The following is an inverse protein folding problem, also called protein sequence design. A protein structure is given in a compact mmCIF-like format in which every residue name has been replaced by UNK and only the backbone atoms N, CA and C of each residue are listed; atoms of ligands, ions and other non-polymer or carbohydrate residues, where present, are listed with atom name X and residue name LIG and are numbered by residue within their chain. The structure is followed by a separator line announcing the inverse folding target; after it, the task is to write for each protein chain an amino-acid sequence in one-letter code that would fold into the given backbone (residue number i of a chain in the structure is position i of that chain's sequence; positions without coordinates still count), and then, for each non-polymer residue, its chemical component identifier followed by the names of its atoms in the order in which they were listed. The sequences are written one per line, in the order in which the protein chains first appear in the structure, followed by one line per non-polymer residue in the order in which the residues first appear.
data_IF_862968273107
#
_entry.id   IF_862968273107
#
_cell.length_a   1.000
_cell.length_b   1.000
_cell.length_c   1.000
_cell.angle_alpha   90.00
_cell.angle_beta   90.00
_cell.angle_gamma   90.00
#
_symmetry.space_group_name_H-M   'P 1'
#
loop_
_entity.id
_entity.type
_entity.pdbx_description
1 polymer ?
#
# COMPACT_ATOMS: atom_id res chain seq x y z
N UNK A 1 -36.82 -50.37 32.61
CA UNK A 1 -35.76 -50.42 32.05
C UNK A 1 -35.65 -49.20 31.11
N UNK A 2 -35.45 -48.28 31.03
CA UNK A 2 -35.56 -46.92 29.81
C UNK A 2 -34.04 -47.63 29.24
N UNK A 3 -34.09 -47.14 28.16
CA UNK A 3 -32.99 -47.56 27.12
C UNK A 3 -32.68 -45.95 26.30
N UNK A 4 -31.86 -45.62 26.74
CA UNK A 4 -30.75 -44.57 26.35
C UNK A 4 -30.70 -44.47 25.17
N UNK A 5 -31.17 -43.88 24.54
CA UNK A 5 -30.63 -43.74 22.65
C UNK A 5 -29.21 -42.28 22.77
N UNK A 6 -28.07 -42.89 22.21
CA UNK A 6 -27.32 -41.50 22.60
C UNK A 6 -27.24 -41.31 20.58
N UNK A 7 -27.65 -40.49 20.39
CA UNK A 7 -27.33 -39.35 19.02
C UNK A 7 -26.06 -38.87 19.06
N UNK A 8 -24.93 -39.71 18.23
CA UNK A 8 -23.45 -39.12 18.34
C UNK A 8 -24.04 -37.96 16.89
N UNK A 9 -23.73 -36.84 16.99
CA UNK A 9 -24.01 -35.63 16.45
C UNK A 9 -22.39 -35.67 15.79
N UNK A 10 -22.13 -36.05 14.36
CA UNK A 10 -21.04 -35.82 13.61
C UNK A 10 -20.96 -34.30 13.11
N UNK A 11 -20.21 -33.75 13.30
CA UNK A 11 -20.27 -32.38 13.64
C UNK A 11 -19.64 -32.20 11.58
N UNK A 12 -19.78 -31.80 10.84
CA UNK A 12 -18.93 -31.14 9.21
C UNK A 12 -18.75 -30.01 9.66
N UNK A 13 -17.35 -29.84 10.07
CA UNK A 13 -16.61 -28.32 10.00
C UNK A 13 -16.60 -28.23 8.56
N UNK A 14 -17.78 -26.93 8.62
CA UNK A 14 -17.55 -26.11 7.10
C UNK A 14 -16.83 -25.11 6.97
N UNK A 15 -15.12 -25.50 6.91
CA UNK A 15 -14.71 -24.17 6.40
C UNK A 15 -15.58 -22.98 5.86
N UNK A 16 -16.02 -22.02 6.28
CA UNK A 16 -16.25 -20.99 5.31
C UNK A 16 -14.95 -19.88 5.18
N UNK A 17 -14.57 -19.56 3.97
CA UNK A 17 -13.61 -18.80 3.52
C UNK A 17 -14.45 -17.19 3.86
N UNK A 18 -13.03 -16.67 4.27
CA UNK A 18 -13.62 -15.27 4.47
C UNK A 18 -13.41 -14.66 2.97
N UNK A 19 -14.31 -13.71 2.71
CA UNK A 19 -14.14 -12.69 1.25
C UNK A 19 -13.61 -11.75 2.06
N UNK A 20 -12.51 -10.93 2.14
CA UNK A 20 -11.93 -9.89 2.24
C UNK A 20 -12.47 -8.96 1.31
N UNK A 21 -12.76 -7.59 1.45
CA UNK A 21 -12.49 -6.88 1.14
C UNK A 21 -11.31 -6.64 0.16
N UNK A 22 -11.23 -7.46 -1.20
CA UNK A 22 -9.87 -7.39 -2.09
C UNK A 22 -9.47 -6.02 -2.49
N UNK A 23 -8.67 -5.49 -1.99
CA UNK A 23 -7.74 -4.41 -2.87
C UNK A 23 -7.30 -5.21 -3.60
N UNK A 24 -7.04 -4.09 -4.80
CA UNK A 24 -6.65 -4.34 -6.06
C UNK A 24 -5.10 -5.16 -6.11
N UNK A 25 -4.68 -5.24 -5.25
CA UNK A 25 -3.75 -5.93 -4.79
C UNK A 25 -3.50 -6.71 -3.27
N UNK A 26 -3.09 -7.85 -3.55
CA UNK A 26 -2.58 -8.80 -2.56
C UNK A 26 -1.21 -8.47 -1.70
N UNK A 27 -1.55 -7.99 -0.66
CA UNK A 27 -0.35 -8.03 0.07
C UNK A 27 0.18 -9.40 1.21
N UNK A 28 1.75 -9.71 0.36
CA UNK A 28 2.51 -10.97 1.02
C UNK A 28 3.65 -9.89 1.88
N UNK A 29 3.82 -10.25 3.13
CA UNK A 29 5.00 -9.64 4.03
C UNK A 29 5.95 -11.13 3.97
N UNK A 30 7.40 -10.44 3.80
CA UNK A 30 8.24 -11.81 3.48
C UNK A 30 9.54 -10.87 3.87
N UNK A 31 10.18 -12.03 5.09
CA UNK A 31 12.18 -11.81 5.21
C UNK A 31 12.70 -12.16 4.50
N UNK A 32 13.45 -11.11 3.78
CA UNK A 32 14.38 -12.03 2.65
C UNK A 32 15.57 -11.46 2.68
N UNK A 33 17.09 -11.79 2.36
CA UNK A 33 18.24 -11.42 2.08
C UNK A 33 18.20 -10.46 1.16
N UNK A 34 18.74 -9.33 1.51
CA UNK A 34 18.85 -8.48 0.56
C UNK A 34 20.25 -8.15 0.07
N UNK A 35 20.37 -8.30 -1.62
CA UNK A 35 21.54 -8.60 -2.49
C UNK A 35 21.46 -7.39 -3.15
N UNK A 36 22.46 -6.14 -2.96
CA UNK A 36 23.01 -5.12 -4.01
C UNK A 36 23.05 -5.68 -5.05
N UNK A 37 22.74 -4.57 -5.91
CA UNK A 37 22.45 -4.44 -7.55
C UNK A 37 24.09 -4.09 -7.95
N UNK A 38 25.16 -5.03 -7.55
CA UNK A 38 26.81 -4.79 -7.96
C UNK A 38 26.93 -4.28 -9.67
N UNK A 39 26.12 -5.18 -10.16
CA UNK A 39 26.54 -5.24 -11.49
C UNK A 39 25.75 -4.60 -12.33
N UNK A 40 24.98 -3.88 -11.81
CA UNK A 40 23.86 -2.95 -12.78
C UNK A 40 24.13 -1.68 -13.11
N UNK A 41 23.10 -0.80 -13.84
CA UNK A 41 23.44 0.36 -14.57
C UNK A 41 23.33 1.22 -14.01
N UNK A 42 24.26 1.88 -13.46
CA UNK A 42 24.40 3.14 -12.36
C UNK A 42 23.88 4.44 -13.67
N UNK A 43 22.70 5.12 -12.67
CA UNK A 43 22.00 6.07 -13.41
C UNK A 43 22.99 7.28 -14.06
N UNK A 44 22.84 8.45 -15.52
CA UNK A 44 23.88 8.89 -16.04
C UNK A 44 24.10 9.99 -14.84
N UNK A 45 25.74 10.18 -14.76
CA UNK A 45 25.83 11.90 -13.95
C UNK A 45 25.15 12.75 -14.38
N UNK A 46 25.13 13.15 -15.69
CA UNK A 46 24.68 14.11 -15.98
C UNK A 46 22.78 14.61 -15.39
N UNK A 47 22.31 13.12 -15.06
CA UNK A 47 21.35 13.65 -14.13
C UNK A 47 21.78 13.93 -12.60
N UNK A 48 22.66 14.07 -12.29
CA UNK A 48 23.05 14.79 -10.31
C UNK A 48 22.92 16.34 -10.77
N UNK A 49 22.35 16.94 -9.80
CA UNK A 49 22.01 18.37 -9.46
C UNK A 49 23.37 18.77 -9.30
N UNK A 50 24.52 18.34 -8.53
CA UNK A 50 25.69 18.79 -7.96
C UNK A 50 27.07 18.12 -8.63
N UNK A 51 28.16 18.63 -8.62
CA UNK A 51 29.61 17.74 -8.96
C UNK A 51 29.47 16.26 -8.26
N UNK A 52 29.53 16.57 -7.15
CA UNK A 52 29.99 15.78 -6.25
C UNK A 52 28.51 14.67 -5.82
N UNK A 53 27.41 14.56 -6.66
CA UNK A 53 26.26 13.51 -5.68
C UNK A 53 24.99 14.62 -6.73
N UNK A 54 23.83 13.62 -6.42
CA UNK A 54 22.49 13.90 -6.33
C UNK A 54 21.73 14.45 -5.04
N UNK A 55 20.73 15.32 -5.22
CA UNK A 55 19.36 15.63 -4.00
C UNK A 55 18.81 15.57 -5.08
N UNK A 56 17.37 14.50 -5.33
CA UNK A 56 16.50 14.54 -6.02
C UNK A 56 16.66 14.20 -7.46
N UNK A 57 17.70 13.41 -8.04
CA UNK A 57 17.77 13.42 -9.60
C UNK A 57 16.73 12.94 -10.22
N UNK A 58 16.52 13.98 -11.22
CA UNK A 58 15.24 13.44 -12.40
C UNK A 58 16.00 12.66 -13.86
N UNK A 59 15.46 11.43 -13.85
CA UNK A 59 16.08 10.64 -15.12
C UNK A 59 14.99 9.59 -15.17
N UNK A 60 15.22 9.39 -16.66
CA UNK A 60 14.21 7.78 -16.85
C UNK A 60 15.20 6.79 -16.93
N UNK A 61 14.39 5.76 -16.56
CA UNK A 61 14.99 4.10 -17.02
C UNK A 61 14.03 3.41 -17.79
N UNK A 62 14.60 2.55 -18.80
CA UNK A 62 13.40 2.03 -19.78
C UNK A 62 13.46 0.40 -18.51
N UNK A 63 12.07 -0.23 -18.77
CA UNK A 63 11.95 -1.25 -18.27
C UNK A 63 12.52 -2.25 -18.93
N UNK A 64 12.52 -2.54 -20.22
CA UNK A 64 12.96 -3.45 -21.34
C UNK A 64 11.75 -4.18 -21.20
N UNK A 65 10.42 -4.26 -20.74
CA UNK A 65 8.58 -4.93 -21.07
C UNK A 65 7.85 -4.18 -20.99
N UNK A 66 6.63 -4.42 -21.42
CA UNK A 66 5.93 -3.33 -20.95
C UNK A 66 4.86 -4.10 -19.69
N UNK A 67 5.43 -3.38 -18.48
CA UNK A 67 4.49 -3.55 -17.21
C UNK A 67 3.07 -3.16 -16.82
N UNK A 68 1.97 -4.16 -16.37
CA UNK A 68 0.38 -3.11 -16.33
C UNK A 68 0.23 -3.60 -15.23
N UNK A 69 -0.01 -1.99 -14.37
CA UNK A 69 -0.81 -1.46 -13.50
C UNK A 69 -2.32 -1.93 -13.19
N UNK A 70 -2.46 -3.08 -13.09
CA UNK A 70 -4.13 -3.47 -13.60
C UNK A 70 -4.83 -3.29 -14.97
N UNK A 71 -4.19 -3.57 -15.71
CA UNK A 71 -4.65 -2.35 -17.36
C UNK A 71 -4.07 -0.97 -17.72
N UNK A 72 -3.14 -0.44 -16.50
CA UNK A 72 -2.16 0.47 -16.97
C UNK A 72 -1.42 0.48 -17.50
N UNK A 73 -0.74 0.29 -18.97
CA UNK A 73 0.54 0.11 -19.25
C UNK A 73 1.46 0.59 -19.62
N UNK A 74 2.94 0.66 -18.78
CA UNK A 74 3.95 1.56 -19.16
C UNK A 74 5.06 0.60 -18.95
N UNK A 75 6.06 1.85 -19.88
CA UNK A 75 7.54 1.06 -20.66
C UNK A 75 8.79 1.71 -20.11
N UNK A 76 8.81 2.37 -19.48
CA UNK A 76 9.82 3.38 -18.59
C UNK A 76 9.29 4.04 -17.16
N UNK A 77 9.95 3.69 -16.06
CA UNK A 77 9.62 4.91 -14.80
C UNK A 77 10.34 5.76 -15.01
N UNK A 78 9.92 7.16 -14.60
CA UNK A 78 10.57 8.36 -14.04
C UNK A 78 10.71 8.70 -13.16
N UNK A 79 12.20 9.02 -12.49
CA UNK A 79 12.19 9.37 -10.98
C UNK A 79 11.71 11.27 -11.23
N UNK A 80 10.60 11.48 -10.57
CA UNK A 80 9.95 13.01 -10.22
C UNK A 80 9.76 13.17 -9.30
N UNK A 81 9.92 14.71 -8.48
CA UNK A 81 9.92 14.98 -7.25
C UNK A 81 10.79 14.51 -6.15
N UNK A 82 10.29 14.46 -4.72
CA UNK A 82 11.40 13.87 -3.98
C UNK A 82 11.50 12.44 -3.52
N UNK A 83 12.66 12.29 -3.16
CA UNK A 83 13.34 10.83 -2.73
C UNK A 83 13.10 10.19 -3.45
N UNK A 84 12.26 8.84 -3.28
CA UNK A 84 12.20 7.40 -4.21
C UNK A 84 11.36 7.12 -5.48
N UNK A 85 10.36 8.82 -5.54
CA UNK A 85 9.09 8.86 -5.95
C UNK A 85 9.25 8.48 -7.63
N UNK A 86 8.78 7.30 -7.90
CA UNK A 86 9.16 6.61 -9.01
C UNK A 86 7.40 6.93 -10.29
N UNK A 87 7.26 7.24 -10.83
CA UNK A 87 6.01 7.22 -12.62
C UNK A 87 6.31 6.72 -13.88
N UNK A 88 5.62 5.73 -13.82
CA UNK A 88 5.39 5.42 -15.55
C UNK A 88 4.03 6.25 -16.32
N UNK A 89 4.06 6.76 -17.36
CA UNK A 89 2.92 6.95 -18.22
C UNK A 89 2.06 6.05 -18.56
N UNK A 90 1.00 6.49 -18.13
CA UNK A 90 -0.07 4.73 -19.18
C UNK A 90 -0.12 5.30 -20.37
N UNK A 91 0.65 4.32 -21.21
CA UNK A 91 0.07 4.58 -22.38
C UNK A 91 -1.60 4.59 -23.15
N UNK A 92 -2.45 4.16 -22.55
CA UNK A 92 -3.88 3.97 -23.18
C UNK A 92 -4.62 4.79 -22.66
N UNK A 93 -4.95 5.48 -21.70
CA UNK A 93 -5.38 6.52 -21.25
C UNK A 93 -5.50 7.82 -20.91
N UNK A 94 -6.38 8.91 -20.39
CA UNK A 94 -5.98 10.24 -19.86
C UNK A 94 -4.40 10.54 -19.45
N UNK A 95 -3.80 11.56 -19.20
CA UNK A 95 -2.67 11.32 -18.43
C UNK A 95 -2.73 10.87 -17.04
N UNK A 96 -2.66 9.66 -16.62
CA UNK A 96 -3.05 8.93 -15.73
C UNK A 96 -1.57 8.12 -15.42
N UNK A 97 -1.06 8.34 -14.14
CA UNK A 97 0.69 8.34 -13.94
C UNK A 97 0.38 7.23 -12.77
N UNK A 98 1.03 5.68 -13.17
CA UNK A 98 1.24 4.85 -12.28
C UNK A 98 2.37 5.25 -11.40
N UNK A 99 2.39 4.86 -10.07
CA UNK A 99 3.77 5.58 -9.07
C UNK A 99 3.79 4.10 -8.38
N UNK A 100 5.15 4.72 -7.94
CA UNK A 100 6.03 3.72 -7.10
C UNK A 100 6.48 4.22 -5.94
N UNK A 101 6.14 4.39 -4.60
CA UNK A 101 7.30 5.01 -3.37
C UNK A 101 7.50 3.92 -2.22
N UNK A 102 8.39 3.23 -2.89
CA UNK A 102 9.10 2.83 -1.01
C UNK A 102 9.29 3.37 -0.11
N UNK A 103 9.92 4.20 0.20
CA UNK A 103 9.98 5.25 1.05
C UNK A 103 9.90 6.40 0.50
N UNK A 104 9.22 7.86 1.79
CA UNK A 104 8.82 8.91 1.60
C UNK A 104 9.60 10.03 2.12
N UNK A 105 11.20 9.86 2.08
CA UNK A 105 12.34 10.53 2.41
C UNK A 105 12.61 11.45 1.54
N UNK A 106 13.48 12.37 2.01
CA UNK A 106 13.68 13.43 1.50
C UNK A 106 15.47 12.42 0.80
N UNK A 107 15.85 12.66 -0.25
CA UNK A 107 16.94 11.45 -0.40
C UNK A 107 18.08 12.31 -0.81
N UNK A 108 19.59 12.64 -0.57
CA UNK A 108 20.71 12.82 -1.15
C UNK A 108 21.43 12.20 -1.04
N UNK A 109 22.48 12.36 -1.64
CA UNK A 109 24.29 11.60 -2.22
C UNK A 109 25.20 11.86 -0.64
N UNK A 110 25.00 10.57 -0.12
CA UNK A 110 26.29 10.87 1.13
C UNK A 110 27.52 11.33 0.38
N UNK A 111 27.92 11.21 -1.17
CA UNK A 111 29.47 11.56 -1.17
C UNK A 111 29.50 12.83 -1.47
N UNK A 112 28.43 14.00 -1.14
CA UNK A 112 28.18 15.38 -0.96
C UNK A 112 28.49 16.20 0.15
N UNK A 113 28.90 15.23 0.66
CA UNK A 113 29.05 15.15 2.64
C UNK A 113 30.53 14.81 2.74
N UNK A 114 31.18 13.98 1.56
CA UNK A 114 32.61 13.37 1.67
C UNK A 114 32.34 12.32 2.20
N UNK A 115 31.67 11.39 2.18
CA UNK A 115 31.25 10.25 2.94
C UNK A 115 31.38 9.29 1.63
N UNK A 116 30.72 7.98 1.72
CA UNK A 116 31.06 6.87 0.32
C UNK A 116 29.43 7.56 -0.13
N UNK A 117 30.14 7.51 -1.52
CA UNK A 117 29.07 7.90 -2.37
C UNK A 117 27.17 7.17 -2.65
N UNK A 118 26.31 7.69 -2.54
CA UNK A 118 24.98 7.05 -2.61
C UNK A 118 24.64 6.67 -4.05
N UNK A 119 24.33 5.44 -4.75
CA UNK A 119 24.05 4.74 -5.94
C UNK A 119 22.73 4.72 -6.13
N UNK A 120 22.16 5.18 -7.53
CA UNK A 120 21.07 4.74 -7.89
C UNK A 120 21.39 3.61 -9.16
N UNK A 121 21.11 2.57 -9.06
CA UNK A 121 21.13 1.68 -9.98
C UNK A 121 19.78 0.39 -10.72
N UNK A 122 19.89 0.50 -11.46
CA UNK A 122 18.73 -0.50 -12.16
C UNK A 122 19.37 -1.55 -13.58
N UNK A 123 18.60 -2.68 -13.51
CA UNK A 123 18.60 -3.61 -14.31
C UNK A 123 17.97 -4.37 -14.85
N UNK A 124 17.33 -5.04 -15.80
CA UNK A 124 16.58 -5.82 -16.11
C UNK A 124 16.72 -7.35 -16.67
N UNK A 125 16.61 -8.38 -16.18
CA UNK A 125 17.43 -9.42 -16.24
C UNK A 125 16.12 -10.94 -16.21
N UNK A 126 16.49 -12.00 -16.86
CA UNK A 126 15.63 -13.06 -17.50
C UNK A 126 15.35 -13.22 -18.94
N UNK A 127 14.56 -14.43 -19.21
CA UNK A 127 14.09 -14.16 -20.52
C UNK A 127 12.57 -13.61 -20.95
N UNK A 128 12.76 -13.37 -22.35
CA UNK A 128 10.87 -12.30 -22.44
C UNK A 128 10.24 -13.73 -21.90
N UNK A 129 9.23 -12.28 -21.06
CA UNK A 129 7.93 -13.57 -20.39
C UNK A 129 8.04 -14.11 -19.29
N UNK A 130 9.76 -13.07 -18.64
CA UNK A 130 9.83 -14.12 -17.39
C UNK A 130 10.53 -13.02 -16.98
N UNK A 131 11.03 -11.64 -17.69
CA UNK A 131 11.81 -11.04 -17.20
C UNK A 131 11.59 -10.34 -15.84
N UNK A 132 12.19 -9.75 -15.26
CA UNK A 132 12.15 -9.11 -14.03
C UNK A 132 13.12 -7.54 -13.94
N UNK A 133 12.76 -6.12 -13.81
CA UNK A 133 13.37 -4.98 -13.68
C UNK A 133 13.53 -4.49 -12.28
N UNK A 134 14.33 -4.35 -12.25
CA UNK A 134 15.13 -3.99 -10.83
C UNK A 134 15.67 -2.45 -10.96
N UNK A 135 15.27 -1.73 -9.90
CA UNK A 135 16.35 -0.65 -9.05
C UNK A 135 16.29 -0.36 -8.01
N UNK A 136 16.98 0.31 -7.39
CA UNK A 136 18.11 0.01 -6.49
C UNK A 136 18.39 1.73 -5.45
N UNK A 137 18.23 2.04 -5.01
CA UNK A 137 19.27 3.30 -4.14
C UNK A 137 19.80 2.03 -3.13
N UNK A 138 20.94 2.47 -3.09
CA UNK A 138 22.80 1.84 -2.74
C UNK A 138 23.10 3.00 -1.60
N UNK A 139 23.25 2.90 -0.13
CA UNK A 139 23.64 3.95 0.80
C UNK A 139 23.26 5.33 0.31
N UNK A 140 21.70 5.07 0.21
CA UNK A 140 21.16 6.41 0.14
C UNK A 140 21.34 7.54 1.48
N UNK A 141 21.42 8.80 1.46
CA UNK A 141 21.55 9.29 2.62
C UNK A 141 20.14 10.64 2.48
N UNK A 142 19.82 11.11 3.55
CA UNK A 142 18.83 11.96 3.99
C UNK A 142 19.12 13.82 3.40
N UNK A 143 18.44 14.25 3.16
CA UNK A 143 18.83 15.91 2.60
C UNK A 143 18.97 16.60 3.60
N UNK A 144 18.34 16.73 4.97
CA UNK A 144 18.54 17.51 6.23
C UNK A 144 20.15 17.29 6.72
N UNK A 145 20.27 15.48 6.91
CA UNK A 145 21.72 15.18 7.43
C UNK A 145 22.82 16.02 6.63
N UNK A 146 22.73 16.15 5.44
CA UNK A 146 24.02 16.49 4.06
C UNK A 146 23.87 17.79 3.98
N UNK A 147 22.40 18.44 4.01
CA UNK A 147 22.65 20.09 3.97
C UNK A 147 22.58 21.23 4.73
N UNK A 148 21.66 20.28 5.90
CA UNK A 148 21.05 21.21 6.82
C UNK A 148 22.17 21.08 8.60
N UNK A 149 22.85 20.13 8.45
CA UNK A 149 23.54 19.62 9.41
C UNK A 149 24.95 19.60 9.54
N UNK A 150 25.78 20.19 10.69
CA UNK A 150 26.90 20.15 10.71
C UNK A 150 27.64 18.74 11.63
N UNK A 151 27.01 18.10 11.50
CA UNK A 151 27.65 16.68 11.43
C UNK A 151 27.58 16.30 10.36
N UNK A 152 28.30 14.60 10.81
CA UNK A 152 28.47 13.52 9.79
C UNK A 152 27.32 12.90 9.71
N UNK A 153 27.12 12.81 8.23
CA UNK A 153 25.55 12.33 8.25
C UNK A 153 25.91 10.91 8.43
N UNK A 154 24.98 9.99 9.81
CA UNK A 154 24.80 8.63 9.95
C UNK A 154 23.76 7.48 9.57
N UNK A 155 22.74 8.08 8.83
CA UNK A 155 21.46 8.02 7.65
C UNK A 155 22.14 7.19 6.51
N UNK A 156 21.91 6.06 6.88
CA UNK A 156 22.26 5.11 5.36
C UNK A 156 21.15 4.08 4.98
N UNK A 157 20.73 4.33 3.53
CA UNK A 157 19.31 3.73 3.66
C UNK A 157 19.30 2.89 2.27
N UNK A 158 18.99 1.80 2.46
CA UNK A 158 18.95 0.59 0.82
C UNK A 158 17.94 -0.05 0.49
N UNK A 159 17.38 -0.11 -0.47
CA UNK A 159 16.53 -0.17 -0.94
C UNK A 159 16.03 -0.67 -2.57
N UNK A 160 15.21 -1.58 -3.02
CA UNK A 160 14.56 -1.78 -4.19
C UNK A 160 13.68 -1.86 -4.62
N UNK A 161 12.90 -1.81 -5.28
CA UNK A 161 12.02 -1.76 -6.25
C UNK A 161 12.07 -3.08 -7.23
N UNK A 162 11.51 -3.92 -7.70
CA UNK A 162 11.22 -4.81 -8.59
C UNK A 162 9.57 -5.01 -9.01
N UNK A 163 9.65 -4.93 -10.50
CA UNK A 163 8.48 -5.26 -11.01
C UNK A 163 8.78 -6.60 -12.06
N UNK A 164 7.96 -7.43 -11.97
CA UNK A 164 7.91 -8.70 -12.66
C UNK A 164 7.05 -9.01 -13.62
N UNK A 165 7.67 -9.29 -14.68
CA UNK A 165 7.00 -9.44 -16.41
C UNK A 165 5.74 -10.29 -16.30
N UNK A 166 6.00 -12.08 -15.59
CA UNK A 166 5.16 -12.84 -15.47
C UNK A 166 3.43 -12.83 -14.80
N UNK A 167 3.22 -11.49 -14.06
CA UNK A 167 2.53 -11.82 -13.11
C UNK A 167 2.26 -10.15 -12.58
N UNK A 168 2.98 -9.54 -13.36
CA UNK A 168 2.87 -7.68 -12.80
C UNK A 168 2.88 -7.70 -11.26
N UNK A 169 3.83 -8.38 -10.59
CA UNK A 169 3.58 -8.32 -9.29
C UNK A 169 5.05 -7.10 -8.96
N UNK A 170 5.04 -6.27 -7.73
CA UNK A 170 5.38 -5.47 -7.63
C UNK A 170 6.65 -5.66 -6.03
N UNK A 171 7.63 -5.34 -5.99
CA UNK A 171 8.18 -5.90 -4.94
C UNK A 171 9.34 -4.50 -4.27
N UNK A 172 8.93 -4.00 -3.02
CA UNK A 172 9.49 -3.47 -2.48
C UNK A 172 10.38 -4.00 -1.59
N UNK A 173 11.68 -4.12 -0.98
CA UNK A 173 12.80 -4.61 -0.84
C UNK A 173 13.73 -3.98 0.05
N UNK A 174 13.48 -4.12 1.40
CA UNK A 174 14.57 -2.83 1.83
C UNK A 174 15.95 -4.18 3.26
N UNK A 175 17.04 -3.24 2.20
CA UNK A 175 18.01 -3.72 2.92
C UNK A 175 18.34 -3.55 4.23
N UNK A 176 19.54 -3.09 4.85
CA UNK A 176 19.90 -2.10 5.89
C UNK A 176 19.43 -0.61 5.57
N UNK A 177 18.93 -0.25 6.70
CA UNK A 177 17.94 0.66 6.90
C UNK A 177 18.61 1.40 8.22
N UNK A 178 19.38 2.26 7.94
CA UNK A 178 19.83 3.20 9.23
C UNK A 178 19.50 4.80 8.68
N UNK A 179 18.41 5.26 9.82
CA UNK A 179 18.09 6.53 10.12
C UNK A 179 17.75 6.64 11.45
N UNK A 180 17.35 7.71 11.84
CA UNK A 180 17.47 8.38 13.38
C UNK A 180 15.94 8.22 13.44
N UNK A 181 16.11 7.74 15.26
CA UNK A 181 14.90 7.36 16.20
C UNK A 181 13.90 8.07 15.55
N UNK A 182 12.57 7.71 15.14
CA UNK A 182 11.59 8.28 15.18
C UNK A 182 11.17 9.65 16.06
N UNK A 183 11.25 10.67 15.51
CA UNK A 183 10.90 12.06 16.38
C UNK A 183 9.83 12.74 15.42
N UNK A 184 8.83 12.53 16.19
CA UNK A 184 7.40 12.74 15.82
C UNK A 184 7.31 14.21 15.48
N UNK A 185 8.07 15.00 16.14
CA UNK A 185 8.81 16.24 15.23
C UNK A 185 9.63 16.61 13.61
N UNK A 186 9.55 15.21 13.35
CA UNK A 186 9.94 14.94 12.30
C UNK A 186 8.68 14.47 11.00
N UNK A 187 8.42 14.67 9.79
CA UNK A 187 7.78 14.43 8.63
C UNK A 187 8.17 12.96 8.17
N UNK A 188 9.53 12.13 8.35
CA UNK A 188 9.57 11.43 8.49
C UNK A 188 9.44 10.27 8.49
N UNK A 189 8.41 10.21 8.49
CA UNK A 189 7.75 8.73 8.36
C UNK A 189 8.05 7.71 6.89
N UNK A 190 8.48 6.00 6.98
CA UNK A 190 8.35 5.44 6.13
C UNK A 190 6.91 5.20 5.86
N UNK A 191 6.62 6.68 4.40
CA UNK A 191 5.80 6.02 4.11
C UNK A 191 5.98 5.00 2.47
N UNK A 192 5.16 4.24 2.53
CA UNK A 192 5.08 2.85 1.48
C UNK A 192 4.25 2.78 0.44
N UNK A 193 3.77 3.63 -0.83
CA UNK A 193 2.66 3.72 -1.42
C UNK A 193 2.92 2.95 -2.81
N UNK A 194 1.77 2.45 -3.62
CA UNK A 194 1.74 2.48 -4.85
C UNK A 194 0.61 3.47 -5.51
N UNK A 195 0.87 3.99 -6.57
CA UNK A 195 -0.07 4.62 -7.03
C UNK A 195 -1.04 4.18 -8.54
N UNK A 196 -2.12 4.30 -8.31
CA UNK A 196 -2.55 3.53 -9.62
C UNK A 196 -3.11 4.10 -10.51
N UNK A 197 -3.31 5.04 -10.63
CA UNK A 197 -4.05 6.19 -10.98
C UNK A 197 -4.20 7.67 -10.77
N UNK A 198 -3.61 8.52 -10.61
CA UNK A 198 -3.02 9.72 -9.96
C UNK A 198 -2.83 10.24 -10.84
N UNK A 199 -3.84 11.55 -10.71
CA UNK A 199 -4.13 12.63 -11.77
C UNK A 199 -3.66 14.03 -11.01
N UNK A 200 -2.10 14.48 -11.39
CA UNK A 200 -1.62 15.49 -10.70
C UNK A 200 -1.86 16.91 -10.84
N UNK A 201 -3.15 16.62 -11.65
CA UNK A 201 -3.86 18.19 -12.02
C UNK A 201 -4.51 18.24 -11.27
N UNK A 202 -5.55 17.17 -10.59
CA UNK A 202 -6.76 17.15 -9.40
C UNK A 202 -5.65 16.84 -7.88
N UNK A 203 -4.75 16.10 -8.00
CA UNK A 203 -4.39 15.66 -6.54
C UNK A 203 -5.01 15.03 -6.30
N UNK A 204 -5.36 13.94 -6.93
CA UNK A 204 -6.62 12.85 -6.35
C UNK A 204 -5.97 11.41 -7.54
N UNK A 205 -6.48 10.37 -6.90
CA UNK A 205 -6.21 8.77 -7.94
C UNK A 205 -6.38 8.10 -6.63
N UNK A 206 -6.45 6.49 -7.15
CA UNK A 206 -6.45 5.16 -5.89
C UNK A 206 -4.71 5.05 -5.59
N UNK A 207 -4.47 5.32 -4.42
CA UNK A 207 -3.25 4.75 -3.65
C UNK A 207 -3.66 3.93 -2.78
N UNK A 208 -2.63 3.15 -3.07
CA UNK A 208 -2.40 1.81 -1.78
C UNK A 208 -0.86 2.50 -1.09
N UNK A 209 -1.20 2.25 0.02
CA UNK A 209 -0.46 2.73 1.18
C UNK A 209 -0.24 1.83 2.57
N UNK A 210 1.11 1.13 2.85
CA UNK A 210 1.02 0.59 4.44
C UNK A 210 1.12 1.68 5.73
N UNK A 211 0.22 1.07 6.58
CA UNK A 211 0.58 1.67 8.10
C UNK A 211 0.66 0.84 8.95
N UNK A 212 1.28 1.07 10.12
CA UNK A 212 1.37 0.02 10.85
C UNK A 212 2.11 -0.70 11.32
N UNK A 213 2.77 -1.93 12.04
CA UNK A 213 4.23 -2.40 12.12
C UNK A 213 4.74 -2.83 10.96
N UNK A 214 5.71 -2.92 10.50
CA UNK A 214 6.72 -3.86 9.61
C UNK A 214 6.15 -5.17 9.22
N UNK A 215 5.99 -5.57 10.43
CA UNK A 215 5.84 -7.19 9.63
C UNK A 215 3.98 -7.87 9.93
N UNK A 216 3.57 -6.39 10.58
CA UNK A 216 2.03 -7.10 10.48
C UNK A 216 1.59 -5.79 10.24
N UNK A 217 1.86 -5.04 8.58
CA UNK A 217 0.83 -3.79 8.30
C UNK A 217 -0.21 -4.07 7.68
N UNK A 218 -0.43 -3.21 7.28
CA UNK A 218 -2.21 -3.11 6.47
C UNK A 218 -2.21 -2.34 5.67
N UNK A 219 -2.62 -2.86 3.95
CA UNK A 219 -2.85 -2.49 2.71
C UNK A 219 -3.80 -1.16 3.17
N UNK A 220 -3.97 -0.18 3.18
CA UNK A 220 -5.10 0.96 3.22
C UNK A 220 -5.29 1.31 1.29
N UNK A 221 -6.31 1.86 1.07
CA UNK A 221 -6.51 2.59 -0.21
C UNK A 221 -7.01 3.69 0.90
N UNK A 222 -6.09 5.24 -0.04
CA UNK A 222 -6.94 6.28 0.03
C UNK A 222 -6.55 6.98 -1.53
N UNK A 223 -7.62 8.28 -1.47
CA UNK A 223 -7.73 9.04 -2.68
C UNK A 223 -6.95 10.13 -2.55
N UNK A 224 -6.39 10.71 -2.11
CA UNK A 224 -5.64 12.09 -2.10
C UNK A 224 -4.02 11.59 -1.83
N UNK A 225 -3.20 12.20 -2.41
CA UNK A 225 -1.47 12.75 -2.05
C UNK A 225 -1.62 13.03 -0.91
N UNK A 226 -2.10 13.86 0.04
CA UNK A 226 -1.98 14.64 1.05
C UNK A 226 -2.42 14.05 2.70
N UNK A 227 -3.40 12.77 2.10
CA UNK A 227 -3.21 12.01 3.11
C UNK A 227 -2.15 11.23 3.74
N UNK A 228 -1.57 11.12 2.80
CA UNK A 228 -0.17 9.52 3.22
C UNK A 228 0.66 10.34 4.68
N UNK A 229 0.29 11.66 4.75
CA UNK A 229 1.54 12.10 6.14
C UNK A 229 1.01 11.14 7.86
N UNK A 230 -0.67 10.57 7.30
CA UNK A 230 -1.14 9.83 8.13
C UNK A 230 -1.01 8.48 8.35
N UNK A 231 -0.50 7.54 7.09
CA UNK A 231 0.34 6.31 6.80
C UNK A 231 1.15 6.03 6.98
N UNK A 232 1.71 5.37 7.92
CA UNK A 232 3.28 5.02 8.04
C UNK A 232 3.58 3.90 8.70
N UNK A 233 4.45 3.06 8.18
CA UNK A 233 5.16 2.41 9.58
C UNK A 233 5.99 2.90 10.38
N UNK A 234 5.61 2.15 11.22
CA UNK A 234 6.22 2.74 12.43
C UNK A 234 7.51 2.28 13.62
N UNK A 235 7.97 1.03 12.62
CA UNK A 235 9.67 0.84 12.92
C UNK A 235 10.15 0.45 11.73
N UNK A 236 11.66 0.56 11.94
CA UNK A 236 12.64 0.29 10.68
C UNK A 236 12.13 -1.24 9.99
N UNK A 237 12.33 -1.09 8.56
CA UNK A 237 11.81 -1.95 7.76
C UNK A 237 12.96 -3.15 7.13
N UNK A 238 14.01 -2.95 8.04
CA UNK A 238 14.95 -3.91 7.78
C UNK A 238 15.01 -5.07 7.41
N UNK A 239 15.52 -5.68 6.20
CA UNK A 239 15.40 -7.19 5.39
C UNK A 239 13.74 -7.42 5.19
N UNK A 240 12.81 -6.34 5.29
CA UNK A 240 11.37 -6.71 4.86
C UNK A 240 11.56 -6.76 3.06
N UNK A 241 10.10 -7.36 2.52
CA UNK A 241 9.83 -7.59 1.30
C UNK A 241 8.67 -7.39 1.45
N UNK A 242 8.16 -6.48 0.95
CA UNK A 242 6.67 -6.57 0.37
C UNK A 242 6.05 -6.31 -0.57
N UNK A 243 5.70 -7.94 -1.05
CA UNK A 243 5.10 -8.39 -2.37
C UNK A 243 3.39 -7.36 -2.83
N UNK A 244 3.25 -6.96 -3.74
CA UNK A 244 1.92 -7.12 -4.25
C UNK A 244 1.35 -7.51 -5.40
N UNK A 245 0.92 -8.61 -4.86
CA UNK A 245 0.14 -9.38 -6.53
C UNK A 245 -1.19 -9.08 -7.09
N UNK A 246 -1.18 -8.53 -7.92
CA UNK A 246 -2.33 -8.05 -8.46
C UNK A 246 -3.26 -8.87 -8.23
N UNK A 247 -4.57 -8.62 -7.78
CA UNK A 247 -5.83 -9.48 -7.58
C UNK A 247 -6.66 -9.81 -8.94
N UNK A 248 -6.53 -11.30 -9.34
CA UNK A 248 -7.30 -11.60 -10.76
C UNK A 248 -8.85 -10.74 -10.86
N UNK A 249 -8.91 -9.32 -10.40
CA UNK A 249 -10.55 -8.61 -10.73
C UNK A 249 -9.57 -7.95 -11.85
N UNK A 250 -9.97 -8.11 -13.45
CA UNK A 250 -9.93 -7.03 -14.30
C UNK A 250 -10.99 -5.34 -13.49
N UNK A 251 -10.25 -4.68 -13.99
CA UNK A 251 -10.69 -2.99 -13.90
C UNK A 251 -11.08 -3.40 -15.12
N UNK A 252 -12.23 -2.94 -15.19
CA UNK A 252 -13.25 -2.86 -16.52
C UNK A 252 -13.63 -1.21 -16.09
N UNK A 253 -13.06 -0.42 -17.31
CA UNK A 253 -12.67 0.78 -17.25
C UNK A 253 -14.19 1.08 -18.08
N UNK A 254 -15.34 0.88 -17.78
CA UNK A 254 -16.75 1.03 -18.03
C UNK A 254 -17.59 1.43 -16.85
N UNK A 255 -17.54 0.82 -15.63
CA UNK A 255 -18.44 1.26 -14.23
C UNK A 255 -18.06 2.36 -13.66
N UNK A 256 -18.65 3.56 -13.91
CA UNK A 256 -18.86 4.42 -12.80
C UNK A 256 -19.96 4.09 -11.61
N UNK A 257 -19.86 2.79 -11.19
CA UNK A 257 -20.07 2.44 -9.74
C UNK A 257 -19.27 2.20 -9.37
N UNK A 258 -18.43 3.10 -8.82
CA UNK A 258 -17.61 3.14 -7.62
C UNK A 258 -18.59 2.65 -6.19
N UNK A 259 -18.73 1.64 -5.83
CA UNK A 259 -19.65 1.62 -4.57
C UNK A 259 -19.58 2.52 -3.00
N UNK A 260 -20.70 3.37 -3.42
CA UNK A 260 -20.32 3.98 -2.79
C UNK A 260 -21.06 4.07 -1.27
N UNK A 261 -20.70 3.72 -0.37
CA UNK A 261 -21.38 3.19 0.97
C UNK A 261 -20.63 3.91 2.20
N UNK A 262 -21.44 4.52 3.11
CA UNK A 262 -20.61 5.12 4.39
C UNK A 262 -21.18 4.71 5.64
N UNK A 263 -20.13 5.04 6.53
CA UNK A 263 -20.67 4.37 7.78
C UNK A 263 -20.35 5.92 8.89
N UNK A 264 -20.79 6.29 9.35
CA UNK A 264 -21.32 7.24 10.39
C UNK A 264 -21.98 8.23 11.38
N UNK A 265 -21.68 8.51 12.51
CA UNK A 265 -20.38 9.04 12.63
C UNK A 265 -20.18 7.46 12.98
N UNK A 266 -18.43 7.48 12.51
CA UNK A 266 -17.47 6.90 13.35
C UNK A 266 -16.31 7.36 13.83
N UNK A 267 -15.77 7.30 15.59
CA UNK A 267 -16.71 6.76 16.24
C UNK A 267 -17.52 7.23 16.48
N UNK A 268 -18.56 6.50 17.46
CA UNK A 268 -20.05 7.01 18.00
C UNK A 268 -20.21 6.69 19.26
N UNK A 269 -21.33 7.06 20.04
CA UNK A 269 -21.38 6.58 21.54
C UNK A 269 -23.27 6.24 21.43
N UNK A 270 -23.92 6.37 20.59
CA UNK A 270 -25.30 6.34 20.32
C UNK A 270 -26.11 5.49 19.12
N UNK A 271 -25.81 6.33 17.68
CA UNK A 271 -26.56 5.92 16.92
C UNK A 271 -25.33 5.61 15.82
N UNK A 272 -24.90 4.77 14.61
CA UNK A 272 -24.36 4.00 13.93
C UNK A 272 -25.44 4.74 12.53
N UNK A 273 -25.22 5.29 11.53
CA UNK A 273 -25.58 5.50 9.91
C UNK A 273 -24.76 4.54 9.03
N UNK A 274 -25.57 3.76 8.82
CA UNK A 274 -24.74 2.70 7.31
C UNK A 274 -25.73 3.34 6.43
N UNK A 275 -25.22 4.38 5.31
CA UNK A 275 -25.22 4.49 4.35
C UNK A 275 -24.93 3.86 3.28
N UNK A 276 -25.71 2.93 2.89
CA UNK A 276 -25.64 2.18 1.71
C UNK A 276 -25.60 2.80 -0.02
N UNK A 277 -25.79 4.04 -0.43
CA UNK A 277 -25.36 5.11 -1.35
C UNK A 277 -25.50 4.06 -2.55
N UNK A 278 -25.06 4.11 -3.17
CA UNK A 278 -25.24 3.08 -4.61
C UNK A 278 -25.87 1.49 -4.20
N UNK A 279 -25.92 1.11 -2.99
CA UNK A 279 -26.46 0.02 -2.78
C UNK A 279 -28.30 -0.08 -2.41
N UNK A 280 -28.52 1.38 -1.94
CA UNK A 280 -30.40 1.59 -1.80
C UNK A 280 -30.90 0.83 -3.02
N UNK A 281 -31.61 0.02 -2.97
CA UNK A 281 -32.81 -0.63 -3.45
C UNK A 281 -32.15 -1.90 -3.65
N UNK A 282 -31.26 -2.74 -3.25
CA UNK A 282 -30.20 -3.69 -3.55
C UNK A 282 -30.92 -4.68 -1.86
N UNK A 283 -31.22 -5.76 -1.81
CA UNK A 283 -31.43 -6.54 -0.63
C UNK A 283 -30.12 -6.61 0.10
N UNK A 284 -29.67 -6.08 1.36
CA UNK A 284 -28.33 -5.88 1.78
C UNK A 284 -28.69 -6.20 3.47
N UNK A 285 -28.12 -7.42 4.08
CA UNK A 285 -28.01 -7.77 5.65
C UNK A 285 -27.16 -7.37 5.69
N UNK A 286 -27.02 -6.35 6.47
CA UNK A 286 -26.06 -5.90 7.70
C UNK A 286 -25.86 -6.34 9.27
N UNK A 287 -24.74 -6.91 9.59
CA UNK A 287 -24.17 -7.47 10.92
C UNK A 287 -23.30 -6.98 11.01
N UNK A 288 -23.32 -6.49 13.05
CA UNK A 288 -22.45 -6.02 13.40
C UNK A 288 -21.63 -7.05 14.59
N UNK A 289 -20.55 -7.39 14.71
CA UNK A 289 -19.83 -8.08 15.72
C UNK A 289 -19.09 -7.57 16.58
N UNK A 290 -18.85 -8.05 17.40
CA UNK A 290 -18.33 -7.49 19.05
C UNK A 290 -16.79 -7.52 18.98
N UNK A 291 -15.41 -6.89 19.58
CA UNK A 291 -14.48 -7.31 19.35
C UNK A 291 -13.86 -8.31 19.60
N UNK A 292 -14.93 -9.92 20.13
CA UNK A 292 -14.46 -11.15 20.36
C UNK A 292 -14.98 -12.16 19.32
N UNK A 293 -15.49 -11.09 17.92
CA UNK A 293 -16.10 -11.75 16.75
C UNK A 293 -17.33 -12.11 16.82
N UNK A 294 -18.24 -12.06 18.08
CA UNK A 294 -19.65 -12.68 18.44
C UNK A 294 -20.83 -11.44 17.72
N UNK A 295 -21.58 -12.13 16.54
CA UNK A 295 -22.85 -11.55 16.27
C UNK A 295 -23.33 -10.73 17.08
N UNK A 296 -23.67 -9.49 17.50
CA UNK A 296 -24.15 -8.76 18.62
C UNK A 296 -25.46 -7.99 17.77
N UNK A 297 -25.66 -7.88 16.40
CA UNK A 297 -26.94 -7.14 15.56
C UNK A 297 -27.08 -8.13 14.20
N UNK A 298 -28.00 -7.73 13.77
CA UNK A 298 -28.34 -8.21 12.38
C UNK A 298 -29.46 -7.57 11.83
N UNK A 299 -29.45 -7.27 10.55
CA UNK A 299 -30.56 -6.40 9.75
C UNK A 299 -30.36 -6.78 8.48
N UNK A 300 -31.95 -7.49 7.93
CA UNK A 300 -31.99 -7.27 6.39
C UNK A 300 -32.52 -6.02 6.16
N UNK A 301 -32.03 -5.49 4.93
CA UNK A 301 -32.58 -3.48 4.59
C UNK A 301 -32.41 -3.42 3.35
N UNK A 302 -33.33 -3.15 2.47
CA UNK A 302 -32.87 -2.39 1.40
C UNK A 302 -32.49 -0.56 1.10
N UNK A 303 -32.79 -0.04 1.90
CA UNK A 303 -32.56 1.14 2.22
C UNK A 303 -31.02 1.07 3.63
N UNK A 304 -30.24 2.78 3.27
CA UNK A 304 -29.82 2.98 4.49
C UNK A 304 -30.00 3.15 6.11
N UNK A 305 -30.09 1.85 7.14
CA UNK A 305 -30.44 2.06 8.01
C UNK A 305 -29.42 2.99 9.08
N UNK A 306 -30.35 3.18 10.51
CA UNK A 306 -29.41 3.37 11.65
C UNK A 306 -29.35 2.51 12.64
N UNK A 307 -28.33 2.21 13.20
CA UNK A 307 -28.52 1.14 14.25
C UNK A 307 -28.02 2.04 15.58
N UNK A 308 -28.99 1.79 16.51
CA UNK A 308 -28.73 1.90 17.54
C UNK A 308 -27.75 1.18 18.82
N UNK A 309 -26.84 2.14 18.77
CA UNK A 309 -25.48 1.35 19.79
C UNK A 309 -25.43 1.22 20.91
N UNK A 310 -26.08 2.35 22.10
CA UNK A 310 -26.28 2.98 23.23
C UNK A 310 -25.94 1.77 24.16
N UNK A 311 -26.39 0.51 24.22
CA UNK A 311 -26.01 -0.43 24.63
C UNK A 311 -25.25 -1.35 24.82
N UNK A 312 -24.18 -1.12 23.60
CA UNK A 312 -22.97 -1.94 23.35
C UNK A 312 -21.75 -1.48 23.80
N UNK A 313 -21.30 -2.47 24.49
CA UNK A 313 -19.40 -2.18 25.24
C UNK A 313 -18.95 -1.14 24.19
N UNK A 314 -18.15 -0.53 24.83
CA UNK A 314 -16.84 0.04 24.34
C UNK A 314 -15.92 -0.51 23.67
N UNK A 315 -15.79 0.05 22.22
CA UNK A 315 -14.49 -1.19 21.74
C UNK A 315 -14.70 -1.33 20.07
N UNK A 316 -13.48 -1.91 19.00
CA UNK A 316 -13.86 -2.18 18.12
C UNK A 316 -14.43 -2.88 17.86
N UNK A 317 -15.75 -3.05 16.99
CA UNK A 317 -16.91 -3.82 15.70
C UNK A 317 -16.58 -3.83 14.62
N UNK A 318 -16.74 -4.94 13.96
CA UNK A 318 -16.76 -5.68 12.83
C UNK A 318 -17.69 -5.27 12.55
N UNK A 319 -18.50 -4.51 11.37
CA UNK A 319 -19.47 -4.30 10.34
C UNK A 319 -19.57 -4.96 9.26
N UNK A 320 -20.49 -5.94 9.23
CA UNK A 320 -20.85 -6.45 7.62
C UNK A 320 -21.29 -5.98 7.06
N UNK A 321 -21.45 -5.69 5.88
CA UNK A 321 -22.95 -5.21 4.37
C UNK A 321 -22.95 -6.45 3.16
N UNK A 322 -23.85 -7.38 3.83
CA UNK A 322 -23.91 -8.55 2.65
C UNK A 322 -25.21 -8.21 1.69
N UNK A 323 -24.41 -8.23 0.22
CA UNK A 323 -25.62 -8.24 -0.40
C UNK A 323 -25.28 -9.58 -1.42
N UNK A 324 -26.52 -10.19 -2.34
CA UNK A 324 -26.14 -11.79 -3.01
C UNK A 324 -24.80 -11.70 -3.88
N UNK A 325 -24.29 -10.77 -4.02
CA UNK A 325 -23.28 -10.87 -4.89
C UNK A 325 -21.84 -10.70 -4.30
N UNK A 326 -21.85 -9.64 -3.26
CA UNK A 326 -20.72 -9.08 -2.37
C UNK A 326 -20.74 -9.17 -0.97
N UNK A 327 -19.33 -8.98 0.04
CA UNK A 327 -19.38 -9.17 1.22
C UNK A 327 -18.79 -8.17 1.82
N UNK A 328 -19.31 -6.80 2.29
CA UNK A 328 -18.00 -5.61 2.98
C UNK A 328 -17.63 -5.59 4.12
N UNK A 329 -16.74 -4.80 4.47
CA UNK A 329 -16.71 -5.21 6.13
C UNK A 329 -16.07 -3.97 6.42
N UNK A 330 -16.42 -3.19 7.48
CA UNK A 330 -15.86 -2.03 8.31
C UNK A 330 -15.64 -1.94 9.69
N UNK A 331 -14.51 -1.33 9.88
CA UNK A 331 -13.95 -1.36 11.37
C UNK A 331 -15.19 0.48 12.21
N UNK A 332 -16.30 -0.01 13.00
CA UNK A 332 -16.62 0.59 14.16
C UNK A 332 -16.33 0.98 15.34
N UNK A 333 -15.98 2.07 15.77
CA UNK A 333 -15.23 2.65 16.67
C UNK A 333 -16.87 2.94 17.71
N UNK A 334 -17.28 2.23 18.84
CA UNK A 334 -18.04 2.19 20.04
C UNK A 334 -17.38 2.53 21.21
N UNK A 335 -18.00 4.22 21.46
CA UNK A 335 -17.60 5.29 22.72
C UNK A 335 -18.51 4.85 24.11
#
# INVERSE_FOLDING_TARGET
MMRNILITVLSCISFSTLCFCQNSYELIILEEMYNPLEKATLIDSTSYDYEAGWDDPEFSVPLGFTFSFLGNEIESLDQIGLGSLMFGMATSQAPLFCGLMPVGFDLADRGIAGEDPSLIRYQTTGNIGERVFAIEWYNAGLYEEIFESDTVPVSSLNFQIWLYETDNSIEFRYGSMMYPAFDPAFDNQIITSIFLDYNFSADEGNILTLSGHPAFCFLENINSADDLGIYSLSYYVNSMVYRFEPTSIPFNVNDNNLLSYSIYPNPTSNKLTVDLGNLNGVKTTIKLYDPSGKLVFEKESTSSPTIDVSGFSKGIYSLDILTDEKVIRSQVIIE
#
